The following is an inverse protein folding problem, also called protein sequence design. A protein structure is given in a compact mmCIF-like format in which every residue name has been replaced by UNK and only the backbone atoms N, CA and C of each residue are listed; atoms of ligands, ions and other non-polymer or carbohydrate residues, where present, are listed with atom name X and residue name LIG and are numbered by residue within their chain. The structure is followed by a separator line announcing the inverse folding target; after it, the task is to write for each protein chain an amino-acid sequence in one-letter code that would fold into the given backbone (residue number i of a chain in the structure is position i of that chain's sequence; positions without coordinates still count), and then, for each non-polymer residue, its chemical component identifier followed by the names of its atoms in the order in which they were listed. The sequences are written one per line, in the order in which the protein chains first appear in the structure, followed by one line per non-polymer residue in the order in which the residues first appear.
data_IF_574188633236
#
_entry.id   IF_574188633236
#
_cell.length_a   1.000
_cell.length_b   1.000
_cell.length_c   1.000
_cell.angle_alpha   90.00
_cell.angle_beta   90.00
_cell.angle_gamma   90.00
#
_symmetry.space_group_name_H-M   'P 1'
#
loop_
_entity.id
_entity.type
_entity.pdbx_description
1 polymer ?
#
# COMPACT_ATOMS: atom_id res chain seq x y z
N UNK A 1 -20.95 -8.88 -18.98
CA UNK A 1 -19.67 -8.70 -17.88
C UNK A 1 -19.08 -8.33 -17.07
N UNK A 2 -18.95 -7.97 -16.01
CA UNK A 2 -19.10 -6.90 -14.66
C UNK A 2 -18.24 -5.97 -15.05
N UNK A 3 -18.71 -4.72 -14.56
CA UNK A 3 -18.10 -3.60 -14.45
C UNK A 3 -16.87 -3.97 -14.12
N UNK A 4 -15.59 -2.76 -14.36
CA UNK A 4 -14.27 -2.62 -14.02
C UNK A 4 -14.35 -2.71 -12.54
N UNK A 5 -13.82 -3.97 -11.99
CA UNK A 5 -13.94 -3.68 -10.65
C UNK A 5 -11.98 -2.65 -9.98
N UNK A 6 -12.44 -1.29 -10.35
CA UNK A 6 -11.35 -0.71 -9.66
C UNK A 6 -11.24 -0.56 -8.18
N UNK A 7 -10.45 -0.74 -7.74
CA UNK A 7 -10.31 -0.47 -6.22
C UNK A 7 -9.06 0.50 -5.90
N UNK A 8 -9.66 1.10 -4.95
CA UNK A 8 -8.58 2.24 -4.29
C UNK A 8 -7.49 1.65 -3.62
N UNK A 9 -6.75 1.82 -4.06
CA UNK A 9 -4.98 1.55 -3.08
C UNK A 9 -5.15 2.11 -1.75
N UNK A 10 -4.75 1.15 -0.74
CA UNK A 10 -4.81 2.00 0.70
C UNK A 10 -3.53 2.75 0.94
N UNK A 11 -2.59 2.76 0.39
CA UNK A 11 -1.11 3.30 0.30
C UNK A 11 -1.47 4.50 -0.21
N UNK A 12 -1.67 4.64 -1.23
CA UNK A 12 -1.51 6.10 -2.17
C UNK A 12 -2.70 6.73 -2.47
N UNK A 13 -4.27 6.00 -2.39
CA UNK A 13 -5.74 6.78 -2.40
C UNK A 13 -5.54 6.44 -3.98
N UNK A 14 -5.22 6.16 -5.05
CA UNK A 14 -5.00 5.64 -6.52
C UNK A 14 -6.05 4.91 -6.67
N UNK A 15 -7.26 4.63 -7.71
CA UNK A 15 -7.72 3.44 -7.94
C UNK A 15 -7.55 3.42 -8.74
N UNK A 16 -7.19 1.41 -8.72
CA UNK A 16 -6.09 0.60 -9.87
C UNK A 16 -7.04 -0.76 -9.87
N UNK A 17 -7.02 -1.02 -11.45
CA UNK A 17 -7.76 -2.11 -11.65
C UNK A 17 -7.51 -3.45 -10.18
N UNK A 18 -7.70 -4.09 -9.60
CA UNK A 18 -7.84 -4.91 -8.59
C UNK A 18 -7.39 -5.90 -8.84
N UNK A 19 -7.50 -6.36 -10.56
CA UNK A 19 -6.86 -7.91 -10.36
C UNK A 19 -5.30 -7.32 -10.47
N UNK A 20 -4.46 -6.65 -10.15
CA UNK A 20 -3.12 -6.17 -10.68
C UNK A 20 -2.86 -5.69 -9.69
N UNK A 21 -3.46 -5.94 -8.34
CA UNK A 21 -3.05 -5.45 -7.04
C UNK A 21 -2.79 -6.52 -6.37
N UNK A 22 -1.67 -6.33 -4.77
CA UNK A 22 -0.87 -6.88 -4.09
C UNK A 22 -2.34 -6.60 -2.60
N UNK A 23 -1.80 -7.50 -1.68
CA UNK A 23 -2.27 -7.27 -0.64
C UNK A 23 -1.23 -6.93 0.34
N UNK A 24 -1.69 -5.74 1.37
CA UNK A 24 -0.43 -5.64 2.62
C UNK A 24 -0.23 -6.19 3.30
N UNK A 25 1.28 -6.47 3.25
CA UNK A 25 1.47 -7.31 4.33
C UNK A 25 1.32 -7.33 6.00
N UNK A 26 0.85 -6.50 6.72
CA UNK A 26 0.16 -6.76 7.80
C UNK A 26 -1.23 -7.10 8.15
N UNK A 27 -1.97 -6.08 7.20
CA UNK A 27 -3.41 -6.31 7.36
C UNK A 27 -4.30 -7.16 6.07
N UNK A 28 -3.49 -7.37 5.07
CA UNK A 28 -4.37 -7.46 3.58
C UNK A 28 -5.32 -6.78 3.07
N UNK A 29 -4.90 -5.66 3.44
CA UNK A 29 -5.93 -4.71 2.77
C UNK A 29 -5.23 -4.91 1.30
N UNK A 30 -6.11 -4.07 0.18
CA UNK A 30 -5.35 -3.82 -1.17
C UNK A 30 -4.77 -2.82 -1.40
N UNK A 31 -3.14 -3.01 -1.53
CA UNK A 31 -2.40 -2.00 -2.34
C UNK A 31 -2.02 -2.19 -4.09
N UNK A 32 -1.65 -0.97 -4.97
CA UNK A 32 -1.84 -0.86 -6.16
C UNK A 32 -0.11 -1.98 -6.62
N UNK A 33 0.18 -2.10 -8.00
CA UNK A 33 1.72 -2.44 -8.31
C UNK A 33 2.19 -1.68 -8.12
N UNK A 34 1.90 -0.80 -8.67
CA UNK A 34 3.00 1.05 -8.55
C UNK A 34 3.44 1.11 -7.04
N UNK A 35 2.28 0.71 -5.99
CA UNK A 35 3.12 0.77 -4.55
C UNK A 35 4.03 -0.22 -4.65
N UNK A 36 3.62 -1.71 -5.11
CA UNK A 36 4.52 -2.68 -4.55
C UNK A 36 5.75 -2.28 -5.62
N UNK A 37 5.59 -2.04 -6.78
CA UNK A 37 7.08 -1.66 -7.65
C UNK A 37 8.04 -0.79 -6.75
N UNK A 38 7.91 0.21 -5.98
CA UNK A 38 8.34 1.21 -5.28
C UNK A 38 8.76 0.47 -3.95
N UNK A 39 8.25 -0.72 -3.52
CA UNK A 39 8.87 -1.80 -2.42
C UNK A 39 7.78 -1.23 -1.29
N UNK A 40 6.80 -0.66 -1.51
CA UNK A 40 5.39 -0.15 -0.31
C UNK A 40 5.00 -1.35 -0.03
N UNK A 41 5.11 -1.94 0.57
CA UNK A 41 4.14 -3.71 1.07
C UNK A 41 3.11 -3.14 1.85
N UNK A 42 3.27 -2.48 2.23
CA UNK A 42 2.31 -1.73 3.65
C UNK A 42 1.35 -0.41 3.47
N UNK A 43 0.17 -0.81 3.84
CA UNK A 43 -0.71 0.78 3.35
C UNK A 43 -0.42 1.71 4.70
N UNK A 44 -1.26 2.83 4.52
CA UNK A 44 -0.91 4.04 4.96
C UNK A 44 -1.02 3.98 6.35
N UNK A 45 -2.10 3.52 6.89
CA UNK A 45 -2.50 2.93 8.25
C UNK A 45 -1.16 2.19 9.03
N UNK A 46 -0.73 1.14 8.19
CA UNK A 46 0.20 0.55 9.26
C UNK A 46 1.45 0.99 8.88
N UNK A 47 1.80 1.76 8.21
CA UNK A 47 3.15 2.25 7.89
C UNK A 47 3.07 3.42 8.97
N UNK A 48 2.13 4.35 9.09
CA UNK A 48 1.85 4.98 10.42
C UNK A 48 1.60 4.36 11.86
N UNK A 49 1.34 3.15 11.54
CA UNK A 49 1.07 1.90 13.08
C UNK A 49 2.75 1.78 13.24
N UNK A 50 3.59 1.73 12.22
CA UNK A 50 5.34 1.65 13.01
C UNK A 50 5.28 3.25 13.39
N UNK A 51 6.32 3.46 14.21
CA UNK A 51 6.54 4.95 14.16
C UNK A 51 8.00 4.65 13.42
N UNK A 52 7.98 5.71 12.11
CA UNK A 52 9.23 5.49 11.62
C UNK A 52 10.57 4.93 12.37
N UNK A 53 11.38 4.24 12.25
CA UNK A 53 12.90 4.52 12.61
C UNK A 53 13.33 5.27 12.53
N UNK A 54 13.47 5.72 13.84
CA UNK A 54 13.88 7.32 14.00
C UNK A 54 15.68 7.39 13.85
N UNK A 55 15.92 7.51 12.33
CA UNK A 55 17.27 8.03 11.80
C UNK A 55 17.64 9.44 12.86
N UNK A 56 17.53 9.09 13.60
CA UNK A 56 18.15 10.11 14.32
C UNK A 56 19.95 10.10 13.56
N UNK A 57 19.87 10.90 13.15
CA UNK A 57 21.79 10.65 12.95
C UNK A 57 22.27 10.71 14.08
N UNK A 58 23.24 9.83 14.91
CA UNK A 58 23.84 10.08 15.98
C UNK A 58 25.22 11.05 15.19
N UNK A 59 24.77 12.62 15.91
CA UNK A 59 25.94 13.44 16.03
C UNK A 59 25.19 15.05 16.15
#
# INVERSE_FOLDING_TARGET
MSTTDRMTCRACGNEERASEGYPCARCGVFICVMCNLKGVVLCAKCQAAEPPPTTAPPA
#
